data_IF_539795924000
#
_entry.id   IF_539795924000
#
_cell.length_a   1.000
_cell.length_b   1.000
_cell.length_c   1.000
_cell.angle_alpha   90.00
_cell.angle_beta   90.00
_cell.angle_gamma   90.00
#
_symmetry.space_group_name_H-M   'P 1'
#
loop_
_entity.id
_entity.type
_entity.pdbx_description
1 polymer ?
#
# COMPACT_ATOMS: atom_id res chain seq x y z
N UNK A 1 -7.46 30.00 -17.40
CA UNK A 1 -6.31 29.38 -17.90
C UNK A 1 -6.46 28.30 -16.43
N UNK A 2 -5.89 27.40 -16.62
CA UNK A 2 -5.56 25.93 -16.11
C UNK A 2 -4.10 26.26 -15.47
N UNK A 3 -4.32 26.23 -13.94
CA UNK A 3 -2.61 26.61 -13.73
C UNK A 3 -1.95 25.20 -13.51
N UNK A 4 -0.64 25.71 -13.79
CA UNK A 4 0.34 24.30 -14.28
C UNK A 4 0.56 23.23 -12.88
N UNK A 5 0.46 24.18 -11.58
CA UNK A 5 0.75 23.17 -10.67
C UNK A 5 -0.83 22.91 -10.10
N UNK A 6 -1.31 22.43 -11.18
CA UNK A 6 -2.92 21.56 -10.88
C UNK A 6 -2.84 20.48 -11.04
N UNK A 7 -3.50 19.61 -10.16
CA UNK A 7 -3.89 17.91 -10.22
C UNK A 7 -4.86 17.58 -9.86
N UNK A 8 -5.28 16.30 -10.89
CA UNK A 8 -6.42 15.65 -10.76
C UNK A 8 -5.98 14.32 -10.32
N UNK A 9 -6.60 13.69 -9.31
CA UNK A 9 -6.20 12.69 -8.14
C UNK A 9 -7.62 11.86 -8.82
N UNK A 10 -7.26 10.26 -9.00
CA UNK A 10 -8.37 9.73 -9.53
C UNK A 10 -8.06 8.62 -8.55
N UNK A 11 -9.43 8.28 -7.40
CA UNK A 11 -9.04 7.55 -6.30
C UNK A 11 -8.72 7.78 -5.08
N UNK A 12 -9.61 7.93 -3.86
CA UNK A 12 -9.52 8.67 -2.69
C UNK A 12 -8.70 7.17 -1.37
N UNK A 13 -8.49 6.38 -2.24
CA UNK A 13 -7.90 5.39 -0.80
C UNK A 13 -6.24 6.18 -0.65
N UNK A 14 -5.88 5.21 -0.05
CA UNK A 14 -4.11 5.04 0.63
C UNK A 14 -3.61 5.97 -0.43
N UNK A 15 -3.19 5.93 -1.60
CA UNK A 15 -2.11 6.23 -2.33
C UNK A 15 -2.76 7.61 -2.83
N UNK A 16 -4.43 7.85 -3.34
CA UNK A 16 -4.80 9.25 -3.79
C UNK A 16 -4.78 10.26 -2.30
N UNK A 17 -5.39 9.42 -1.24
CA UNK A 17 -5.24 10.57 -0.07
C UNK A 17 -3.94 11.30 0.19
N UNK A 18 -2.77 10.11 0.11
CA UNK A 18 -1.51 10.37 0.21
C UNK A 18 -1.11 11.72 -0.42
N UNK A 19 -1.33 11.10 -1.82
CA UNK A 19 -0.20 12.28 -2.86
C UNK A 19 -1.30 13.30 -3.35
N UNK A 20 -2.96 13.08 -2.57
CA UNK A 20 -3.56 15.15 -2.93
C UNK A 20 -2.74 15.73 -1.65
N UNK A 21 -2.59 14.91 -0.10
CA UNK A 21 -1.83 15.78 1.06
C UNK A 21 -0.32 16.50 0.67
N UNK A 22 0.74 15.67 -0.41
CA UNK A 22 1.95 15.89 -0.43
C UNK A 22 1.47 17.35 -1.49
N UNK A 23 0.80 17.02 -2.58
CA UNK A 23 0.69 17.80 -3.55
C UNK A 23 0.21 19.40 -2.64
N UNK A 24 -0.88 19.23 -1.62
CA UNK A 24 -1.46 20.65 -1.39
C UNK A 24 -0.41 20.81 -0.40
N UNK A 25 0.69 20.26 0.29
CA UNK A 25 1.47 20.97 1.13
C UNK A 25 2.71 21.79 0.40
N UNK A 26 2.71 21.88 -0.76
CA UNK A 26 3.18 21.93 -1.94
C UNK A 26 2.59 23.17 -2.85
N UNK A 27 1.15 23.64 -2.27
CA UNK A 27 0.93 24.46 -2.98
C UNK A 27 0.26 24.18 -4.29
N UNK A 28 -0.27 23.15 -4.31
CA UNK A 28 -0.46 22.76 -5.45
C UNK A 28 -2.36 22.83 -5.56
N UNK A 29 -2.92 23.08 -6.28
CA UNK A 29 -4.93 23.45 -6.51
C UNK A 29 -4.94 21.75 -7.32
N UNK A 30 -5.50 21.10 -6.17
CA UNK A 30 -5.55 19.48 -6.51
C UNK A 30 -7.21 19.27 -5.98
N UNK A 31 -7.72 18.22 -7.00
CA UNK A 31 -9.11 17.77 -7.36
C UNK A 31 -8.85 16.17 -7.14
N UNK A 32 -9.44 15.34 -5.86
CA UNK A 32 -9.53 14.76 -5.55
C UNK A 32 -11.13 13.63 -5.93
N UNK A 33 -11.18 12.87 -6.81
CA UNK A 33 -12.41 12.41 -7.32
C UNK A 33 -12.49 11.00 -6.98
N UNK A 34 -13.35 10.40 -6.37
CA UNK A 34 -13.67 9.15 -6.14
C UNK A 34 -14.96 8.56 -6.22
N UNK A 35 -15.37 7.11 -6.27
CA UNK A 35 -16.88 7.10 -6.90
C UNK A 35 -17.38 6.60 -5.32
N UNK A 36 -16.43 6.41 -4.44
CA UNK A 36 -17.12 6.16 -3.23
C UNK A 36 -17.49 7.80 -2.41
N UNK A 37 -18.60 7.81 -1.35
CA UNK A 37 -18.90 9.10 -1.00
C UNK A 37 -18.27 9.37 -0.04
N UNK A 38 -17.14 8.94 0.23
CA UNK A 38 -16.05 9.59 1.65
C UNK A 38 -14.86 9.18 0.93
N UNK A 39 -13.92 9.88 1.36
CA UNK A 39 -12.41 9.16 1.53
C UNK A 39 -12.00 8.02 2.60
N UNK A 40 -11.41 7.00 1.34
CA UNK A 40 -11.09 5.65 2.06
C UNK A 40 -12.30 4.56 2.47
N UNK A 41 -13.77 5.16 1.79
CA UNK A 41 -14.49 4.40 2.14
C UNK A 41 -14.56 2.99 0.98
N UNK A 42 -13.90 2.46 0.17
CA UNK A 42 -13.50 1.53 -0.50
C UNK A 42 -13.22 0.53 0.90
N UNK A 43 -12.47 0.93 2.03
CA UNK A 43 -11.60 0.36 3.03
C UNK A 43 -12.66 0.44 3.98
N UNK A 44 -13.53 1.13 3.78
CA UNK A 44 -14.92 1.43 5.62
C UNK A 44 -15.10 0.03 5.72
N UNK A 45 -15.13 0.48 7.26
CA UNK A 45 -15.55 -0.95 7.96
C UNK A 45 -14.21 -2.02 8.06
N UNK A 46 -13.38 -1.89 7.95
CA UNK A 46 -12.09 -2.44 7.67
C UNK A 46 -11.57 -1.83 9.41
N UNK A 47 -11.47 -2.22 10.44
CA UNK A 47 -11.51 -2.01 11.85
C UNK A 47 -9.59 -1.38 11.84
N UNK A 48 -8.50 -2.19 10.85
CA UNK A 48 -7.43 -2.12 10.73
C UNK A 48 -7.13 -2.54 9.42
N UNK A 49 -6.12 -2.09 9.68
CA UNK A 49 -5.09 -2.47 8.65
C UNK A 49 -3.23 -2.43 8.86
N UNK A 50 -2.47 -3.42 8.57
CA UNK A 50 -1.35 -4.07 9.13
C UNK A 50 -0.26 -3.03 8.92
N UNK A 51 0.41 -2.20 9.49
CA UNK A 51 1.62 -1.73 8.92
C UNK A 51 2.88 -2.33 9.34
N UNK A 52 3.24 -3.91 8.60
CA UNK A 52 4.24 -4.91 9.43
C UNK A 52 5.45 -5.26 8.51
N UNK A 53 6.89 -4.51 9.19
CA UNK A 53 7.65 -4.86 7.80
C UNK A 53 8.13 -6.15 7.28
N UNK A 54 8.58 -6.24 6.29
CA UNK A 54 8.61 -7.46 5.57
C UNK A 54 9.76 -7.32 4.90
N UNK A 55 10.72 -8.23 5.29
CA UNK A 55 12.01 -7.98 5.43
C UNK A 55 12.42 -9.49 4.02
N UNK A 56 13.69 -9.12 3.02
CA UNK A 56 14.04 -10.43 2.16
C UNK A 56 15.08 -10.51 1.75
N UNK A 57 15.83 -11.78 2.37
CA UNK A 57 17.36 -12.03 2.23
C UNK A 57 18.29 -11.35 1.43
N UNK A 58 17.63 -11.44 0.00
CA UNK A 58 18.22 -11.26 -1.24
C UNK A 58 18.35 -9.95 -1.62
N UNK A 59 17.11 -8.92 -1.00
CA UNK A 59 17.26 -7.40 -1.93
C UNK A 59 17.35 -6.36 -0.71
N UNK A 60 18.43 -6.37 -0.69
CA UNK A 60 18.98 -4.82 -0.06
C UNK A 60 17.97 -3.74 -0.12
N UNK A 61 17.72 -3.44 -1.38
CA UNK A 61 17.35 -1.97 -2.08
C UNK A 61 15.79 -1.71 -1.31
N UNK A 62 14.79 -3.20 -1.36
CA UNK A 62 13.89 -3.60 -0.98
C UNK A 62 13.31 -3.53 0.47
N UNK A 63 14.71 -3.71 1.51
CA UNK A 63 14.52 -3.57 2.89
C UNK A 63 14.61 -1.84 3.23
N UNK A 64 15.82 -1.30 2.42
CA UNK A 64 16.07 -0.37 2.43
C UNK A 64 14.91 0.66 2.60
N UNK A 65 13.91 0.22 1.16
CA UNK A 65 12.68 1.34 0.97
C UNK A 65 11.38 0.83 2.20
N UNK A 66 11.72 -0.88 2.24
CA UNK A 66 10.55 -1.10 3.78
C UNK A 66 10.82 0.09 4.86
N UNK A 67 12.02 -0.10 5.28
CA UNK A 67 12.23 0.45 6.57
C UNK A 67 11.98 2.18 6.88
N UNK A 68 12.75 2.70 5.27
CA UNK A 68 12.07 4.19 5.17
C UNK A 68 10.79 4.63 4.55
N UNK A 69 10.24 3.35 4.42
CA UNK A 69 8.78 4.14 4.02
C UNK A 69 7.73 3.74 5.63
N UNK A 70 8.22 2.57 6.18
CA UNK A 70 7.08 2.59 7.85
C UNK A 70 7.81 3.86 8.53
N UNK A 71 8.68 4.28 8.14
CA UNK A 71 9.73 5.29 9.65
C UNK A 71 8.91 6.64 9.29
N UNK A 72 8.68 6.42 7.87
CA UNK A 72 7.87 7.50 7.12
C UNK A 72 6.34 7.70 7.62
N UNK A 73 5.68 6.37 7.59
CA UNK A 73 3.98 6.19 8.23
C UNK A 73 4.28 6.84 9.48
N UNK A 74 4.89 6.59 10.57
CA UNK A 74 4.84 6.77 11.72
C UNK A 74 5.22 8.38 11.82
N UNK A 75 5.90 8.85 11.17
CA UNK A 75 6.31 10.23 11.16
C UNK A 75 5.18 11.41 10.16
N UNK A 76 4.68 10.77 9.45
CA UNK A 76 3.37 10.89 9.12
C UNK A 76 1.79 11.11 9.62
N UNK A 77 2.21 9.96 10.51
CA UNK A 77 0.60 9.65 11.36
C UNK A 77 1.10 10.61 12.55
N UNK A 78 1.95 11.08 13.04
CA UNK A 78 2.48 12.09 14.30
C UNK A 78 2.15 13.56 13.36
N UNK A 79 2.48 13.93 12.23
CA UNK A 79 2.25 15.26 11.69
C UNK A 79 1.30 15.60 11.43
N UNK A 80 0.16 14.27 11.36
CA UNK A 80 -1.38 14.92 10.49
C UNK A 80 -2.01 15.13 11.95
N UNK A 81 -1.74 14.21 13.13
CA UNK A 81 -2.09 14.19 14.66
C UNK A 81 -3.25 13.50 14.75
N UNK A 82 -2.77 12.00 14.12
CA UNK A 82 -3.82 11.06 14.15
C UNK A 82 -3.49 10.40 15.37
N UNK A 83 -4.41 9.82 16.16
CA UNK A 83 -4.41 9.74 17.56
C UNK A 83 -4.12 7.86 17.84
N UNK A 84 -3.69 7.65 19.25
CA UNK A 84 -3.63 6.39 19.74
C UNK A 84 -5.26 5.40 19.26
N UNK A 85 -6.31 5.88 18.96
CA UNK A 85 -7.22 5.30 19.04
C UNK A 85 -7.29 4.94 17.20
N UNK A 86 -6.89 5.60 16.59
CA UNK A 86 -6.78 5.42 15.08
C UNK A 86 -5.58 4.79 14.60
N UNK A 87 -4.30 4.94 15.30
CA UNK A 87 -3.03 4.39 14.51
C UNK A 87 -2.33 4.14 16.09
N UNK A 88 -1.80 2.96 16.22
CA UNK A 88 -0.63 2.47 17.22
C UNK A 88 0.43 1.84 16.86
N UNK A 89 1.81 2.30 17.45
CA UNK A 89 3.11 1.85 17.07
C UNK A 89 3.22 0.55 17.91
N UNK A 90 2.52 -0.87 17.80
CA UNK A 90 2.64 -1.55 18.93
C UNK A 90 3.81 -2.50 18.69
N UNK A 91 4.30 -2.39 17.76
CA UNK A 91 5.41 -3.55 17.42
C UNK A 91 4.73 -4.59 16.75
N UNK A 92 5.62 -5.78 16.00
CA UNK A 92 4.91 -6.68 15.44
C UNK A 92 6.05 -8.23 15.60
N UNK A 93 5.61 -9.28 15.49
CA UNK A 93 6.77 -10.27 15.61
C UNK A 93 6.38 -11.21 14.77
N UNK A 94 6.93 -11.74 13.53
CA UNK A 94 7.13 -13.02 12.48
C UNK A 94 7.32 -13.95 12.93
N UNK A 95 6.39 -15.18 12.99
CA UNK A 95 7.26 -16.08 13.94
C UNK A 95 7.28 -17.27 12.66
N UNK A 96 8.39 -17.73 13.20
CA UNK A 96 9.02 -19.00 12.37
C UNK A 96 9.45 -20.36 13.27
N UNK A 97 9.14 -21.06 12.53
CA UNK A 97 9.73 -22.44 13.33
C UNK A 97 11.02 -22.33 13.78
N UNK A 98 11.30 -22.91 14.82
CA UNK A 98 12.76 -22.51 15.32
C UNK A 98 14.08 -22.37 14.89
N UNK A 99 14.57 -24.19 14.13
CA UNK A 99 15.74 -24.06 13.30
C UNK A 99 15.81 -23.30 11.94
N UNK A 100 14.31 -23.20 11.56
CA UNK A 100 14.30 -22.46 9.88
C UNK A 100 14.30 -20.66 10.70
N UNK A 101 13.75 -20.47 11.69
CA UNK A 101 13.75 -18.77 11.91
C UNK A 101 15.51 -18.95 12.32
N UNK A 102 16.47 -19.15 13.02
CA UNK A 102 17.39 -18.51 13.39
C UNK A 102 18.28 -18.49 12.60
N UNK A 103 18.03 -19.99 11.13
CA UNK A 103 18.81 -19.54 9.95
C UNK A 103 18.65 -18.64 9.21
N UNK A 104 17.34 -18.80 8.71
CA UNK A 104 16.47 -17.14 8.53
C UNK A 104 17.02 -15.76 8.77
N UNK A 105 17.05 -15.72 10.17
CA UNK A 105 17.26 -14.46 10.78
C UNK A 105 19.16 -14.60 10.43
N UNK A 106 19.71 -15.18 10.67
CA UNK A 106 21.56 -15.24 10.46
C UNK A 106 21.52 -15.05 9.15
N UNK A 107 20.92 -15.47 7.94
CA UNK A 107 21.12 -14.97 6.89
C UNK A 107 20.67 -13.64 6.65
N UNK A 108 19.62 -13.26 6.99
CA UNK A 108 19.25 -11.54 6.86
C UNK A 108 19.97 -10.64 7.38
N UNK A 109 20.95 -10.91 8.30
CA UNK A 109 21.50 -10.10 9.14
C UNK A 109 23.12 -9.62 8.09
N UNK A 110 23.29 -11.21 8.24
CA UNK A 110 24.86 -11.55 7.37
C UNK A 110 24.67 -10.59 6.20
N UNK A 111 23.10 -10.57 5.47
CA UNK A 111 23.25 -9.82 4.17
C UNK A 111 23.05 -8.53 4.15
N UNK A 112 22.29 -8.36 5.17
CA UNK A 112 21.89 -6.97 5.47
C UNK A 112 22.00 -6.26 6.80
N UNK A 113 23.21 -5.92 6.86
CA UNK A 113 24.00 -5.37 8.87
C UNK A 113 23.23 -4.28 9.37
N UNK A 114 22.78 -3.32 8.42
CA UNK A 114 21.99 -2.13 8.41
C UNK A 114 20.72 -2.48 9.13
N UNK A 115 19.82 -3.80 9.31
CA UNK A 115 18.86 -4.44 9.66
C UNK A 115 18.64 -4.56 11.82
N UNK A 116 20.11 -4.53 12.06
CA UNK A 116 19.81 -5.03 13.33
C UNK A 116 19.49 -4.15 14.10
N UNK A 117 19.06 -2.73 13.90
CA UNK A 117 18.31 -1.93 14.51
C UNK A 117 16.85 -1.79 14.00
N UNK A 118 16.23 -2.55 13.33
CA UNK A 118 15.22 -2.64 13.11
C UNK A 118 14.42 -3.84 13.53
N UNK A 119 15.30 -4.85 13.60
CA UNK A 119 15.08 -6.11 13.89
C UNK A 119 15.40 -6.90 15.11
N UNK A 120 14.82 -7.52 16.05
CA UNK A 120 15.50 -8.31 17.14
C UNK A 120 14.95 -9.49 16.96
N UNK A 121 15.69 -10.65 17.32
CA UNK A 121 15.58 -11.76 17.15
C UNK A 121 14.94 -12.35 18.62
N UNK A 122 13.20 -13.03 18.52
CA UNK A 122 13.21 -13.00 20.13
C UNK A 122 12.93 -14.69 19.97
N UNK A 123 13.86 -15.51 21.24
CA UNK A 123 13.92 -16.49 21.57
C UNK A 123 12.80 -17.61 22.05
N UNK A 124 12.61 -18.95 21.55
CA UNK A 124 11.13 -19.51 21.69
C UNK A 124 10.96 -19.40 23.21
N UNK A 125 11.91 -19.64 24.39
CA UNK A 125 11.07 -19.40 25.20
C UNK A 125 10.15 -18.08 26.21
N UNK A 126 10.67 -16.79 25.51
CA UNK A 126 10.22 -15.58 25.83
C UNK A 126 8.79 -15.95 24.25
N UNK A 127 9.09 -16.57 23.49
CA UNK A 127 7.63 -16.70 22.75
C UNK A 127 6.77 -17.31 23.47
N UNK A 128 7.01 -18.59 24.26
CA UNK A 128 6.16 -19.91 24.80
C UNK A 128 5.72 -18.60 26.04
N UNK A 129 6.75 -18.14 26.75
CA UNK A 129 6.02 -17.71 27.88
C UNK A 129 4.74 -16.37 27.81
N UNK A 130 5.43 -15.33 27.17
CA UNK A 130 4.61 -14.60 26.36
C UNK A 130 2.90 -14.54 25.52
N UNK A 131 3.19 -16.11 24.64
CA UNK A 131 1.71 -16.00 23.76
C UNK A 131 1.23 -17.32 23.90
N UNK A 132 1.72 -18.41 24.42
CA UNK A 132 1.55 -19.44 24.28
C UNK A 132 2.05 -20.27 23.54
N UNK A 133 2.85 -20.35 22.35
CA UNK A 133 3.20 -20.95 21.19
C UNK A 133 4.61 -21.56 21.95
N UNK A 134 4.73 -22.78 21.10
CA UNK A 134 5.39 -23.37 21.51
C UNK A 134 6.54 -23.66 19.88
N UNK A 135 7.44 -24.14 19.98
CA UNK A 135 8.62 -24.79 18.84
C UNK A 135 8.78 -23.29 17.88
N UNK A 136 8.36 -21.89 18.40
CA UNK A 136 8.67 -20.78 17.34
C UNK A 136 9.85 -20.08 17.85
N UNK A 137 10.38 -19.19 16.87
CA UNK A 137 11.37 -18.09 17.52
C UNK A 137 10.45 -17.21 16.67
N UNK A 138 10.33 -15.54 17.12
CA UNK A 138 9.94 -14.16 16.24
C UNK A 138 10.58 -13.58 16.31
N UNK A 139 10.57 -12.96 14.99
CA UNK A 139 11.21 -11.43 14.26
C UNK A 139 10.75 -10.49 14.87
N UNK A 140 10.82 -9.71 15.78
CA UNK A 140 10.26 -8.49 16.54
C UNK A 140 10.58 -6.99 15.69
N UNK A 141 9.63 -6.08 14.97
CA UNK A 141 9.67 -5.03 14.62
C UNK A 141 9.13 -3.81 15.50
N UNK A 142 10.28 -3.60 16.22
CA UNK A 142 9.71 -2.00 16.72
C UNK A 142 8.96 -1.21 15.91
N UNK A 143 8.63 -0.93 14.73
CA UNK A 143 8.43 -0.14 14.03
C UNK A 143 7.16 -0.91 13.31
N UNK A 144 7.01 -1.98 13.76
CA UNK A 144 5.18 -2.55 13.15
C UNK A 144 4.26 -1.98 14.09
N UNK A 145 2.74 -2.23 13.10
CA UNK A 145 1.77 -1.25 14.25
C UNK A 145 0.27 -1.68 13.37
N UNK A 146 -0.97 -0.79 13.82
CA UNK A 146 -1.56 -0.60 12.79
C UNK A 146 -2.41 0.31 13.16
N UNK A 147 -2.98 0.82 11.94
CA UNK A 147 -3.94 1.87 11.36
C UNK A 147 -5.33 1.89 11.10
N UNK A 148 -6.17 2.93 11.62
CA UNK A 148 -7.64 2.78 10.74
C UNK A 148 -7.43 3.15 9.61
N UNK A 149 -7.96 2.93 8.34
CA UNK A 149 -7.81 3.17 7.65
C UNK A 149 -8.37 4.14 6.69
N UNK A 150 -9.95 4.15 7.42
CA UNK A 150 -10.89 5.08 7.12
C UNK A 150 -10.86 6.64 7.41
N UNK A 151 -10.27 6.67 9.09
CA UNK A 151 -9.47 7.81 9.53
C UNK A 151 -8.41 8.15 9.42
N UNK A 152 -6.83 7.09 8.81
CA UNK A 152 -5.79 7.87 8.37
C UNK A 152 -6.92 8.10 7.07
N UNK A 153 -6.98 7.63 5.48
CA UNK A 153 -7.92 8.64 4.33
C UNK A 153 -8.29 9.95 4.78
N UNK A 154 -9.10 9.72 5.86
CA UNK A 154 -9.83 11.20 5.92
C UNK A 154 -9.39 11.90 6.35
N UNK A 155 -7.88 11.79 7.45
CA UNK A 155 -7.42 13.44 7.73
C UNK A 155 -6.79 13.38 6.97
N UNK A 156 -5.96 12.66 6.19
CA UNK A 156 -4.94 13.42 5.12
C UNK A 156 -6.14 14.28 3.97
N UNK A 157 -7.11 14.05 3.98
CA UNK A 157 -7.67 14.85 2.65
C UNK A 157 -8.60 15.90 3.09
N UNK A 158 -8.34 16.02 4.98
CA UNK A 158 -9.17 16.73 5.42
C UNK A 158 -8.86 18.47 5.25
N UNK A 159 -7.82 18.91 5.15
CA UNK A 159 -7.20 20.26 4.57
C UNK A 159 -8.29 20.41 3.30
N UNK A 160 -8.13 21.91 3.72
CA UNK A 160 -9.13 23.17 2.81
C UNK A 160 -9.37 23.46 1.82
N UNK A 161 -7.98 22.94 1.51
CA UNK A 161 -7.28 23.47 0.07
C UNK A 161 -7.11 22.29 -0.87
N UNK A 162 -7.65 21.11 -0.76
CA UNK A 162 -8.28 19.99 -1.15
C UNK A 162 -9.74 20.45 -1.90
N UNK A 163 -10.47 20.06 -3.51
CA UNK A 163 -11.06 20.38 -3.93
C UNK A 163 -11.81 18.56 -3.65
N UNK A 164 -12.65 17.97 -2.98
CA UNK A 164 -13.13 16.58 -2.84
C UNK A 164 -14.53 16.68 -3.65
N UNK A 165 -14.32 15.35 -4.87
CA UNK A 165 -15.34 15.27 -5.43
C UNK A 165 -15.33 13.58 -5.20
N UNK A 166 -16.61 13.15 -4.14
CA UNK A 166 -16.42 11.71 -3.62
C UNK A 166 -18.11 11.32 -4.15
N UNK A 167 -18.72 10.35 -4.61
CA UNK A 167 -19.66 10.10 -4.90
C UNK A 167 -19.70 9.82 -6.77
N UNK A 168 -18.68 10.49 -7.21
CA UNK A 168 -18.48 10.46 -9.03
C UNK A 168 -17.23 10.07 -9.28
N UNK A 169 -17.85 8.24 -10.12
CA UNK A 169 -17.39 7.59 -11.05
C UNK A 169 -16.63 8.32 -12.22
N UNK A 170 -15.42 8.48 -12.00
CA UNK A 170 -14.38 8.69 -13.13
C UNK A 170 -14.90 7.71 -14.84
N UNK A 171 -15.75 8.30 -15.61
CA UNK A 171 -15.76 7.32 -16.92
C UNK A 171 -15.14 7.39 -18.31
N UNK A 172 -14.81 8.97 -18.10
CA UNK A 172 -14.01 9.12 -19.57
C UNK A 172 -12.54 10.04 -18.94
N UNK A 173 -11.72 9.89 -19.59
CA UNK A 173 -10.69 10.50 -19.91
C UNK A 173 -9.37 11.06 -20.58
N UNK A 174 -9.52 12.29 -21.02
CA UNK A 174 -8.88 12.81 -22.22
C UNK A 174 -7.59 13.64 -21.91
N UNK A 175 -6.88 13.66 -23.01
CA UNK A 175 -5.55 14.64 -22.74
C UNK A 175 -5.82 15.76 -23.99
N UNK A 176 -6.18 16.68 -23.91
CA UNK A 176 -6.47 17.81 -25.29
C UNK A 176 -5.54 19.15 -25.00
N UNK A 177 -4.44 19.75 -25.81
CA UNK A 177 -3.55 20.60 -25.61
C UNK A 177 -2.72 20.83 -24.53
N UNK A 178 -2.19 19.61 -24.38
CA UNK A 178 -1.74 19.47 -22.75
C UNK A 178 -2.49 19.46 -21.42
N UNK A 179 -4.02 19.51 -21.54
CA UNK A 179 -4.49 19.77 -20.34
C UNK A 179 -5.65 18.40 -20.55
N UNK A 180 -5.76 17.53 -19.10
CA UNK A 180 -6.44 16.14 -19.08
C UNK A 180 -7.95 16.90 -18.67
N UNK A 181 -8.76 16.19 -18.93
CA UNK A 181 -10.08 16.28 -19.23
C UNK A 181 -10.46 14.82 -18.45
N UNK A 182 -11.43 15.13 -17.57
CA UNK A 182 -12.05 14.09 -17.07
C UNK A 182 -13.78 14.34 -16.64
N UNK A 183 -14.34 13.51 -17.38
CA UNK A 183 -15.97 13.46 -17.00
C UNK A 183 -16.08 12.29 -15.99
N UNK A 184 -17.26 12.46 -15.13
CA UNK A 184 -17.79 11.70 -14.53
C UNK A 184 -19.18 10.70 -14.86
N UNK A 185 -19.12 9.66 -14.16
CA UNK A 185 -21.20 9.17 -14.17
C UNK A 185 -22.24 10.38 -14.24
N UNK A 186 -21.85 11.24 -13.17
CA UNK A 186 -23.34 12.24 -12.71
C UNK A 186 -22.73 13.60 -13.50
N UNK A 187 -22.06 13.43 -14.72
CA UNK A 187 -21.96 14.37 -15.84
C UNK A 187 -21.15 15.82 -15.38
N UNK A 188 -20.62 15.37 -14.29
CA UNK A 188 -19.44 16.64 -13.93
C UNK A 188 -18.21 16.52 -14.39
N UNK A 189 -17.42 17.64 -14.92
CA UNK A 189 -16.50 17.62 -15.88
C UNK A 189 -15.24 18.31 -14.96
N UNK A 190 -13.92 17.79 -15.21
CA UNK A 190 -12.48 18.58 -14.40
C UNK A 190 -11.68 18.95 -15.40
N UNK A 191 -10.42 19.62 -15.44
CA UNK A 191 -9.60 19.79 -15.97
C UNK A 191 -8.20 20.24 -15.49
N UNK A 192 -6.92 19.55 -15.37
CA UNK A 192 -5.81 19.93 -14.82
C UNK A 192 -4.72 20.00 -16.26
N UNK A 193 -3.35 20.62 -15.68
CA UNK A 193 -1.99 20.18 -16.03
C UNK A 193 -1.57 18.67 -15.89
N UNK A 194 -2.03 18.05 -14.81
CA UNK A 194 -1.76 17.10 -14.14
C UNK A 194 -2.86 16.28 -13.68
N UNK A 195 -2.86 14.78 -14.40
CA UNK A 195 -3.94 13.46 -13.47
C UNK A 195 -2.86 12.55 -12.90
N UNK A 196 -3.22 12.54 -11.79
CA UNK A 196 -2.75 10.96 -10.99
C UNK A 196 -3.68 9.86 -10.87
N UNK A 197 -3.07 8.65 -11.02
CA UNK A 197 -4.18 7.32 -11.36
C UNK A 197 -3.95 6.48 -9.92
N UNK A 198 -4.54 6.68 -8.67
CA UNK A 198 -4.64 6.19 -7.58
C UNK A 198 -6.10 5.13 -7.41
N UNK A 199 -6.90 4.64 -8.64
CA UNK A 199 -7.39 3.44 -8.46
C UNK A 199 -7.50 1.62 -8.35
N UNK A 200 -6.37 1.50 -7.60
CA UNK A 200 -6.09 0.21 -7.01
C UNK A 200 -6.02 -0.32 -8.73
N UNK A 201 -7.00 -1.51 -8.49
CA UNK A 201 -7.23 -2.30 -10.30
C UNK A 201 -8.30 -1.76 -10.96
N UNK A 202 -8.70 -1.00 -10.92
CA UNK A 202 -9.43 -0.30 -11.64
C UNK A 202 -8.57 0.77 -12.82
N UNK A 203 -7.74 0.91 -12.56
CA UNK A 203 -6.38 1.43 -13.44
C UNK A 203 -6.44 0.24 -14.91
N UNK A 204 -7.07 -1.04 -15.19
CA UNK A 204 -7.18 -1.85 -16.35
C UNK A 204 -8.43 -0.91 -16.76
N UNK A 205 -9.15 -0.04 -16.72
CA UNK A 205 -10.05 0.30 -16.99
C UNK A 205 -10.13 1.49 -18.24
N UNK A 206 -8.75 2.26 -18.17
CA UNK A 206 -7.53 3.18 -18.82
C UNK A 206 -6.98 2.87 -19.58
N UNK A 207 -7.61 3.01 -20.66
CA UNK A 207 -5.90 2.14 -21.79
C UNK A 207 -4.64 2.78 -21.64
N UNK A 208 -4.70 3.78 -21.21
CA UNK A 208 -3.29 4.05 -20.87
C UNK A 208 -2.64 3.34 -20.30
N UNK A 209 -3.25 2.44 -18.98
CA UNK A 209 -2.25 1.57 -18.47
C UNK A 209 -2.42 0.18 -19.11
N UNK A 210 -3.02 -0.19 -20.14
CA UNK A 210 -3.01 -1.98 -20.87
C UNK A 210 -2.06 -1.81 -21.01
N UNK A 211 -0.77 -1.62 -21.12
CA UNK A 211 0.52 -2.19 -21.39
C UNK A 211 1.24 -2.56 -19.29
N UNK A 212 0.93 -2.22 -18.52
CA UNK A 212 1.07 -2.40 -17.28
C UNK A 212 0.27 -3.74 -16.71
N UNK A 213 1.45 -5.02 -16.16
CA UNK A 213 1.04 -5.78 -15.75
C UNK A 213 1.15 -6.03 -14.52
N UNK A 214 -0.22 -6.09 -14.23
CA UNK A 214 -0.79 -6.45 -12.52
C UNK A 214 -2.08 -7.46 -12.22
N UNK A 215 -2.20 -8.16 -11.13
CA UNK A 215 -3.16 -9.09 -10.65
C UNK A 215 -3.83 -8.57 -9.41
N UNK A 216 -5.37 -8.97 -9.56
CA UNK A 216 -6.25 -8.58 -8.90
C UNK A 216 -6.24 -10.30 -7.55
N UNK A 217 -6.35 -9.42 -6.09
CA UNK A 217 -6.37 -10.71 -5.49
C UNK A 217 -7.61 -10.15 -4.63
N UNK A 218 -8.76 -11.25 -4.47
CA UNK A 218 -9.30 -11.15 -2.89
C UNK A 218 -8.44 -11.48 -1.80
N UNK A 219 -8.89 -10.43 -0.91
CA UNK A 219 -8.98 -11.18 0.67
C UNK A 219 -10.17 -10.23 1.83
N UNK A 220 -10.42 -11.24 2.18
CA UNK A 220 -10.99 -11.43 3.86
C UNK A 220 -10.27 -11.35 5.06
N UNK A 221 -10.95 -10.33 6.09
CA UNK A 221 -10.36 -10.22 7.16
C UNK A 221 -11.19 -10.60 8.18
N UNK A 222 -11.51 -11.14 9.11
CA UNK A 222 -12.62 -10.91 10.42
C UNK A 222 -11.72 -10.48 11.58
N UNK A 223 -12.83 -10.11 12.52
CA UNK A 223 -12.62 -9.86 13.88
C UNK A 223 -13.96 -10.36 14.71
N UNK A 224 -13.31 -10.67 16.17
CA UNK A 224 -13.87 -11.12 17.36
C UNK A 224 -13.97 -10.03 18.37
N UNK A 225 -15.25 -9.50 18.57
CA UNK A 225 -14.71 -8.79 20.08
C UNK A 225 -14.20 -9.35 21.37
N UNK A 226 -12.92 -8.85 21.86
CA UNK A 226 -12.23 -8.76 23.11
C UNK A 226 -11.71 -7.77 23.47
N UNK A 227 -11.72 -8.28 24.95
CA UNK A 227 -11.37 -7.08 25.59
C UNK A 227 -9.87 -7.24 26.42
N UNK A 228 -8.82 -7.33 25.72
CA UNK A 228 -7.61 -7.48 25.82
C UNK A 228 -7.23 -5.96 26.63
N UNK A 229 -7.11 -6.48 28.08
CA UNK A 229 -6.42 -4.81 29.21
C UNK A 229 -5.39 -4.56 28.35
N UNK A 230 -4.16 -5.93 27.85
CA UNK A 230 -2.92 -5.19 27.01
C UNK A 230 -2.59 -5.29 25.66
N UNK A 231 -2.01 -3.87 25.82
CA UNK A 231 -0.78 -3.52 23.46
C UNK A 231 -0.55 -4.73 24.23
N UNK A 232 -0.47 -5.48 23.08
CA UNK A 232 0.03 -6.87 22.86
C UNK A 232 0.54 -6.01 21.12
N UNK A 233 1.44 -6.93 20.87
CA UNK A 233 2.42 -6.89 19.18
C UNK A 233 1.61 -7.27 18.21
N UNK A 234 1.54 -7.07 17.04
CA UNK A 234 1.25 -8.06 15.98
C UNK A 234 1.46 -9.13 15.59
N UNK A 235 0.88 -10.33 15.47
CA UNK A 235 1.69 -11.56 15.18
C UNK A 235 1.46 -12.14 13.94
N UNK A 236 2.42 -12.39 13.49
CA UNK A 236 2.46 -12.68 12.05
C UNK A 236 2.98 -14.40 11.33
N UNK A 237 1.91 -14.76 10.66
CA UNK A 237 3.13 -16.31 10.12
C UNK A 237 2.31 -16.20 8.43
N UNK A 238 1.30 -17.06 8.52
CA UNK A 238 0.93 -17.78 7.52
C UNK A 238 -0.43 -17.02 7.37
N UNK A 239 -0.64 -15.83 7.87
CA UNK A 239 -1.88 -14.42 8.19
C UNK A 239 -1.01 -13.81 9.53
N UNK A 240 -2.28 -12.85 10.03
CA UNK A 240 -1.84 -11.95 10.82
C UNK A 240 -3.04 -11.62 12.04
N UNK A 241 -2.81 -11.41 13.04
CA UNK A 241 -3.43 -11.01 13.98
C UNK A 241 -3.15 -9.75 14.98
N UNK A 242 -4.08 -8.96 14.64
CA UNK A 242 -3.79 -7.37 15.59
C UNK A 242 -4.73 -7.39 16.52
N UNK A 243 -4.35 -7.82 17.92
CA UNK A 243 -4.89 -7.27 19.17
C UNK A 243 -5.44 -5.86 19.49
N UNK A 244 -6.42 -6.28 20.03
CA UNK A 244 -7.03 -4.98 20.82
C UNK A 244 -7.41 -3.46 19.91
N UNK A 245 -7.98 -3.69 18.74
CA UNK A 245 -8.08 -2.58 18.39
C UNK A 245 -9.50 -2.17 18.63
N UNK A 246 -10.06 -1.04 19.30
CA UNK A 246 -11.16 -0.27 19.63
C UNK A 246 -12.47 -1.42 20.17
N UNK A 247 -11.69 -2.64 21.06
CA UNK A 247 -12.24 -3.92 21.49
C UNK A 247 -12.61 -4.73 20.69
N UNK A 248 -11.47 -4.93 19.44
CA UNK A 248 -11.70 -6.19 18.63
C UNK A 248 -10.47 -6.70 18.60
N UNK A 249 -10.12 -7.80 18.32
CA UNK A 249 -8.88 -8.77 17.44
C UNK A 249 -9.29 -8.93 16.07
N UNK A 250 -8.50 -8.04 15.08
CA UNK A 250 -8.76 -8.52 13.35
C UNK A 250 -7.75 -9.62 13.26
N UNK A 251 -8.14 -10.55 12.87
CA UNK A 251 -7.35 -11.37 11.84
C UNK A 251 -7.03 -11.73 10.63
N UNK A 252 -6.69 -11.98 9.89
CA UNK A 252 -6.39 -12.42 8.53
C UNK A 252 -5.24 -12.70 7.60
N UNK A 253 -5.18 -12.78 6.49
CA UNK A 253 -6.51 -13.09 5.34
C UNK A 253 -6.22 -13.82 4.79
N UNK A 254 -7.83 -13.78 4.08
CA UNK A 254 -7.33 -14.96 3.01
C UNK A 254 -6.61 -14.37 1.50
N UNK A 255 -6.31 -14.79 0.97
CA UNK A 255 -5.82 -14.46 -0.91
C UNK A 255 -5.98 -15.26 -1.71
N UNK A 256 -6.93 -15.13 -2.49
CA UNK A 256 -7.21 -15.81 -3.38
C UNK A 256 -7.34 -14.96 -4.80
N UNK A 257 -6.59 -14.99 -6.05
CA UNK A 257 -6.55 -14.66 -7.08
C UNK A 257 -7.49 -14.94 -8.23
N UNK A 258 -7.86 -13.51 -8.86
CA UNK A 258 -9.49 -13.62 -9.61
C UNK A 258 -10.38 -13.42 -9.76
N UNK A 259 -10.27 -13.44 -7.92
CA UNK A 259 -11.95 -13.85 -7.38
C UNK A 259 -12.29 -12.05 -7.32
N UNK A 260 -13.67 -11.42 -7.29
CA UNK A 260 -13.76 -10.42 -7.80
C UNK A 260 -14.89 -10.11 -7.11
N UNK A 261 -15.14 -11.19 -6.06
CA UNK A 261 -16.69 -10.95 -5.11
C UNK A 261 -16.40 -10.17 -4.00
N UNK A 262 -16.63 -9.07 -3.43
CA UNK A 262 -16.77 -8.61 -2.24
C UNK A 262 -17.61 -8.80 -1.24
N UNK A 263 -18.20 -10.41 -1.25
CA UNK A 263 -19.45 -10.66 -0.55
C UNK A 263 -18.24 -11.57 0.32
N UNK A 264 -18.71 -12.00 2.03
CA UNK A 264 -17.50 -12.59 2.72
C UNK A 264 -17.90 -13.98 2.89
N UNK A 265 -17.45 -14.86 3.00
CA UNK A 265 -17.10 -16.34 2.77
C UNK A 265 -17.24 -16.95 3.99
N UNK A 266 -17.84 -17.98 4.37
CA UNK A 266 -17.76 -18.60 5.44
C UNK A 266 -16.53 -19.32 5.42
N UNK A 267 -16.08 -19.94 4.44
CA UNK A 267 -14.45 -20.81 4.34
C UNK A 267 -13.53 -19.89 5.03
N UNK A 268 -13.73 -18.71 4.14
CA UNK A 268 -12.53 -17.92 4.87
C UNK A 268 -12.78 -17.21 6.04
N UNK A 269 -14.10 -16.85 6.79
CA UNK A 269 -14.19 -16.75 7.99
C UNK A 269 -13.72 -18.33 9.20
N UNK A 270 -13.83 -19.00 8.81
CA UNK A 270 -13.09 -20.64 8.91
C UNK A 270 -11.50 -20.81 9.20
N UNK A 271 -11.29 -20.13 8.06
CA UNK A 271 -10.12 -20.40 7.97
C UNK A 271 -8.92 -19.25 8.52
N UNK A 272 -9.55 -17.74 8.67
CA UNK A 272 -9.32 -16.89 9.96
C UNK A 272 -9.27 -16.86 11.10
N UNK A 273 -10.41 -17.34 11.31
CA UNK A 273 -10.62 -18.13 13.13
C UNK A 273 -9.39 -19.38 13.41
N UNK A 274 -9.08 -20.18 12.38
CA UNK A 274 -7.97 -21.14 12.17
C UNK A 274 -6.89 -20.36 12.81
N UNK A 275 -6.54 -19.24 12.09
CA UNK A 275 -5.26 -18.44 12.24
C UNK A 275 -5.01 -17.60 13.57
N UNK A 276 -6.25 -17.67 14.21
CA UNK A 276 -6.10 -17.02 15.24
C UNK A 276 -6.16 -17.89 16.58
N UNK A 277 -6.60 -18.60 16.25
CA UNK A 277 -6.55 -19.80 17.17
C UNK A 277 -4.81 -20.24 17.35
N UNK A 278 -4.44 -20.22 16.74
CA UNK A 278 -2.75 -20.13 16.20
C UNK A 278 -1.74 -19.86 16.58
N UNK A 279 -1.93 -18.08 16.21
CA UNK A 279 -1.41 -17.31 16.43
C UNK A 279 -1.66 -16.49 17.86
N UNK A 280 -2.59 -16.88 18.42
CA UNK A 280 -3.16 -16.52 19.67
C UNK A 280 -4.14 -17.46 20.45
N UNK A 281 -3.40 -18.46 20.68
CA UNK A 281 -4.06 -19.45 21.69
C UNK A 281 -4.46 -19.36 22.91
N UNK A 282 -3.97 -18.02 23.74
CA UNK A 282 -4.59 -17.18 24.87
C UNK A 282 -5.84 -17.12 24.98
N UNK A 283 -6.80 -16.66 23.48
CA UNK A 283 -8.10 -16.17 23.64
C UNK A 283 -8.69 -17.12 24.44
N UNK A 284 -9.69 -16.54 24.85
CA UNK A 284 -10.71 -17.54 25.42
C UNK A 284 -11.48 -18.57 24.33
N UNK A 285 -11.31 -19.52 24.13
CA UNK A 285 -11.64 -20.64 23.47
C UNK A 285 -13.64 -20.54 23.20
N UNK A 286 -14.23 -19.90 23.99
CA UNK A 286 -15.52 -19.33 23.76
C UNK A 286 -15.70 -18.18 22.52
N UNK A 287 -14.44 -17.07 22.66
CA UNK A 287 -14.83 -16.36 21.41
C UNK A 287 -14.34 -16.43 19.78
N UNK A 288 -13.65 -17.69 19.90
CA UNK A 288 -13.43 -18.37 18.80
C UNK A 288 -14.40 -19.41 17.90
N UNK A 289 -15.35 -19.27 18.29
CA UNK A 289 -16.15 -20.13 17.53
C UNK A 289 -17.22 -19.19 16.34
N UNK A 290 -17.10 -17.79 17.16
CA UNK A 290 -17.71 -16.98 15.67
C UNK A 290 -17.33 -15.66 15.55
N UNK A 291 -17.31 -15.27 14.49
CA UNK A 291 -16.94 -14.46 13.66
C UNK A 291 -17.79 -12.95 14.13
N UNK A 292 -17.53 -12.11 14.65
CA UNK A 292 -18.13 -10.67 14.96
C UNK A 292 -18.67 -9.55 13.93
N UNK A 293 -17.94 -10.26 12.78
CA UNK A 293 -17.67 -9.32 11.46
C UNK A 293 -17.04 -9.79 10.31
N UNK A 294 -16.95 -9.48 9.52
CA UNK A 294 -15.89 -9.45 8.08
C UNK A 294 -15.70 -8.63 7.36
N UNK A 295 -15.04 -8.19 6.68
CA UNK A 295 -14.30 -7.31 5.57
C UNK A 295 -13.63 -7.67 4.32
N UNK A 296 -14.30 -7.74 3.20
CA UNK A 296 -13.79 -8.52 1.70
C UNK A 296 -13.14 -7.10 1.07
N UNK A 297 -11.81 -6.96 0.71
CA UNK A 297 -11.44 -5.75 -0.74
C UNK A 297 -10.34 -6.65 -0.84
N UNK A 298 -10.46 -5.98 -2.57
CA UNK A 298 -9.79 -5.97 -3.90
C UNK A 298 -8.13 -5.49 -4.12
N UNK A 299 -7.05 -6.21 -3.65
CA UNK A 299 -5.48 -6.06 -4.22
C UNK A 299 -5.02 -6.21 -5.22
N UNK A 300 -4.90 -4.85 -5.74
CA UNK A 300 -4.05 -4.98 -7.44
C UNK A 300 -2.41 -5.09 -6.96
N UNK A 301 -2.16 -6.13 -7.52
CA UNK A 301 -0.27 -6.49 -7.23
C UNK A 301 0.11 -6.43 -8.63
N UNK A 302 1.47 -5.46 -8.89
CA UNK A 302 2.36 -6.14 -9.90
C UNK A 302 3.11 -7.23 -10.08
N UNK A 303 3.40 -7.45 -11.40
CA UNK A 303 4.02 -8.91 -11.12
C UNK A 303 5.80 -9.02 -10.51
N UNK A 304 5.93 -8.36 -10.11
CA UNK A 304 7.31 -8.06 -8.90
C UNK A 304 7.20 -7.82 -7.83
N UNK A 305 5.42 -7.61 -7.84
CA UNK A 305 4.78 -7.41 -6.11
C UNK A 305 5.23 -5.95 -5.67
N UNK A 306 6.02 -5.19 -6.36
CA UNK A 306 6.17 -3.61 -5.93
C UNK A 306 4.77 -2.68 -7.01
N UNK A 307 4.75 -1.48 -5.92
CA UNK A 307 3.65 -0.47 -6.39
C UNK A 307 4.37 -0.16 -8.10
N UNK A 308 3.39 0.70 -8.71
CA UNK A 308 3.71 1.26 -10.06
C UNK A 308 3.96 2.97 -9.19
N UNK A 309 5.05 3.08 -9.35
CA UNK A 309 4.58 4.79 -9.06
C UNK A 309 5.97 5.85 -9.90
N UNK A 310 4.86 6.51 -10.81
CA UNK A 310 5.83 7.62 -11.25
C UNK A 310 4.86 8.11 -12.85
N UNK A 311 6.09 8.35 -13.49
CA UNK A 311 5.72 8.49 -14.91
C UNK A 311 4.89 7.65 -15.44
N UNK A 312 4.15 7.71 -16.78
CA UNK A 312 3.89 6.78 -17.65
C UNK A 312 3.83 7.11 -18.81
N UNK A 313 4.66 6.00 -19.81
CA UNK A 313 5.12 6.16 -21.35
C UNK A 313 3.96 6.35 -22.01
N UNK A 314 4.46 7.56 -22.95
CA UNK A 314 3.27 6.90 -24.14
C UNK A 314 2.84 6.25 -25.01
N UNK A 315 2.57 5.23 -25.04
CA UNK A 315 2.45 3.88 -26.45
C UNK A 315 2.16 4.30 -27.21
N UNK A 316 1.45 5.53 -27.42
CA UNK A 316 0.61 5.92 -28.60
C UNK A 316 0.23 5.05 -29.82
N UNK A 317 -0.30 3.81 -29.11
CA UNK A 317 -1.27 2.60 -29.44
C UNK A 317 -0.14 0.87 -29.91
N UNK A 318 1.13 1.51 -29.87
CA UNK A 318 1.99 0.57 -29.51
C UNK A 318 2.11 -0.59 -28.55
N UNK A 319 2.06 -2.06 -29.49
CA UNK A 319 2.17 -3.42 -28.67
C UNK A 319 3.50 -3.52 -27.78
N UNK A 320 3.28 -3.73 -26.84
CA UNK A 320 5.03 -4.55 -26.15
C UNK A 320 5.56 -5.25 -26.98
N UNK A 321 4.79 -5.97 -27.86
CA UNK A 321 5.57 -6.95 -28.72
C UNK A 321 6.16 -6.43 -30.06
N UNK A 322 6.40 -5.27 -30.27
CA UNK A 322 7.07 -4.56 -30.63
C UNK A 322 8.45 -5.04 -30.45
N UNK A 323 9.61 -5.42 -31.03
CA UNK A 323 10.64 -5.89 -31.02
C UNK A 323 12.24 -5.03 -31.00
N UNK A 324 11.55 -4.00 -31.77
CA UNK A 324 11.97 -2.95 -32.06
C UNK A 324 11.47 -1.62 -31.91
N UNK A 325 11.07 -1.33 -30.47
CA UNK A 325 10.84 0.08 -30.33
C UNK A 325 12.28 0.72 -30.06
N UNK A 326 12.94 1.36 -31.13
CA UNK A 326 13.63 2.71 -30.96
C UNK A 326 13.63 3.44 -29.43
N UNK A 327 14.54 3.24 -28.71
CA UNK A 327 14.62 3.74 -27.26
C UNK A 327 14.71 5.80 -27.51
N UNK A 328 14.84 6.02 -28.37
CA UNK A 328 15.26 7.39 -28.70
C UNK A 328 13.56 8.01 -29.21
N UNK A 329 12.90 6.85 -29.06
CA UNK A 329 11.20 7.05 -29.69
C UNK A 329 10.52 7.45 -28.51
N UNK A 330 11.20 6.50 -26.97
CA UNK A 330 10.30 6.81 -25.69
C UNK A 330 9.44 7.90 -25.17
N UNK A 331 8.68 8.46 -25.08
CA UNK A 331 8.52 10.17 -24.76
C UNK A 331 7.12 9.32 -23.52
N UNK A 332 7.73 10.58 -22.24
CA UNK A 332 7.25 10.01 -21.31
C UNK A 332 5.28 11.11 -21.73
N UNK A 333 4.07 10.41 -21.34
CA UNK A 333 2.76 11.28 -21.46
C UNK A 333 3.17 12.69 -20.30
N UNK A 334 2.77 13.36 -21.02
CA UNK A 334 3.09 14.51 -20.35
C UNK A 334 1.58 15.15 -19.81
N UNK A 335 2.01 14.99 -18.34
CA UNK A 335 1.30 15.28 -16.98
C UNK A 335 0.60 13.82 -17.07
N UNK A 336 0.92 12.83 -16.83
CA UNK A 336 0.51 11.25 -16.49
C UNK A 336 1.12 10.79 -15.86
N UNK A 337 0.42 10.35 -14.82
CA UNK A 337 1.45 9.67 -13.70
C UNK A 337 0.55 8.80 -12.86
N UNK A 338 0.91 7.32 -12.07
CA UNK A 338 0.15 6.68 -11.55
C UNK A 338 0.77 5.69 -10.51
N UNK A 339 0.23 5.96 -9.20
CA UNK A 339 0.51 5.87 -7.90
C UNK A 339 -0.67 4.75 -7.38
N UNK A 340 -0.38 3.23 -7.55
CA UNK A 340 -1.28 1.95 -8.02
C UNK A 340 -0.35 0.71 -7.97
N UNK A 341 -1.21 0.01 -7.48
CA UNK A 341 -0.93 -1.39 -7.39
C UNK A 341 -0.04 -1.99 -6.41
N UNK A 342 -0.05 -1.64 -5.36
CA UNK A 342 0.49 -2.22 -3.56
C UNK A 342 0.48 -3.35 -3.39
N UNK A 343 -0.58 -4.01 -3.89
CA UNK A 343 -0.86 -5.46 -3.23
C UNK A 343 -1.49 -4.86 -1.53
N UNK A 344 -0.80 -5.88 -0.76
CA UNK A 344 -1.24 -5.84 0.64
C UNK A 344 -0.59 -4.70 1.48
N UNK A 345 0.40 -4.29 0.87
CA UNK A 345 1.43 -2.85 1.56
C UNK A 345 1.61 -1.80 1.64
N UNK A 346 -0.34 -0.95 0.97
CA UNK A 346 -0.69 0.10 0.84
C UNK A 346 0.02 0.92 1.80
N UNK A 347 -0.45 0.41 2.75
CA UNK A 347 -0.27 2.01 4.17
C UNK A 347 1.42 1.79 4.39
N UNK A 348 1.73 1.03 4.41
CA UNK A 348 3.26 0.56 4.22
C UNK A 348 4.31 1.38 3.31
N UNK A 349 3.82 1.34 2.47
CA UNK A 349 4.37 2.33 1.28
C UNK A 349 3.93 3.34 0.75
N UNK A 350 2.53 3.48 0.69
CA UNK A 350 1.87 4.59 -0.64
C UNK A 350 2.60 6.16 -0.02
N UNK A 351 2.53 6.36 1.43
CA UNK A 351 2.60 7.61 2.29
C UNK A 351 3.90 7.98 1.63
N UNK A 352 4.94 7.67 1.45
CA UNK A 352 6.36 7.81 1.22
C UNK A 352 6.68 7.77 -0.35
N UNK A 353 5.96 7.11 -0.97
CA UNK A 353 5.76 6.78 -2.82
C UNK A 353 4.73 8.27 -2.91
N UNK A 354 3.98 8.52 -2.60
CA UNK A 354 3.21 9.97 -2.55
C UNK A 354 4.23 10.82 -2.52
N UNK A 355 4.90 11.07 -1.40
CA UNK A 355 6.02 12.17 -1.29
C UNK A 355 6.91 12.17 -1.80
N UNK A 356 7.57 11.55 -2.37
CA UNK A 356 8.09 11.42 -3.71
C UNK A 356 7.93 11.62 -5.09
N UNK A 357 6.50 11.05 -5.34
CA UNK A 357 5.92 11.27 -5.82
C UNK A 357 5.35 12.96 -6.67
N UNK A 358 5.34 13.83 -5.50
CA UNK A 358 4.93 14.68 -5.35
C UNK A 358 6.10 15.57 -5.64
N UNK A 359 7.45 14.84 -4.94
CA UNK A 359 8.47 16.07 -4.90
C UNK A 359 8.74 16.10 -7.05
N UNK A 360 8.55 14.55 -7.36
CA UNK A 360 8.96 14.50 -9.01
C UNK A 360 7.97 15.31 -9.88
N UNK A 361 6.82 15.69 -9.36
CA UNK A 361 5.95 16.72 -10.01
C UNK A 361 6.41 18.17 -9.76
N UNK A 362 6.67 18.46 -8.59
CA UNK A 362 7.02 19.58 -8.29
C UNK A 362 8.42 19.89 -8.30
N UNK A 363 9.57 19.05 -9.38
CA UNK A 363 10.92 19.23 -9.97
C UNK A 363 11.86 19.31 -8.40
N UNK A 364 11.50 19.48 -7.53
CA UNK A 364 12.11 19.38 -5.79
C UNK A 364 12.59 17.84 -5.57
N UNK A 365 12.84 16.89 -6.37
CA UNK A 365 13.54 15.41 -6.09
C UNK A 365 14.67 15.61 -5.44
N UNK A 366 14.94 15.28 -4.48
CA UNK A 366 15.98 14.37 -3.64
C UNK A 366 17.06 13.32 -4.22
N UNK A 367 18.20 12.70 -3.78
CA UNK A 367 18.97 11.03 -3.70
C UNK A 367 17.87 10.27 -3.82
N UNK A 368 16.81 10.52 -2.40
CA UNK A 368 16.44 9.31 -1.94
C UNK A 368 15.00 9.02 -2.95
N UNK A 369 14.26 10.71 -3.44
CA UNK A 369 13.42 10.13 -4.52
C UNK A 369 13.81 9.20 -5.59
N UNK A 370 15.11 9.81 -6.26
CA UNK A 370 15.31 9.57 -7.23
C UNK A 370 15.57 7.64 -7.32
N UNK A 371 16.08 7.41 -6.13
CA UNK A 371 16.03 5.80 -5.77
C UNK A 371 15.10 5.03 -5.71
N UNK A 372 14.30 5.76 -5.08
CA UNK A 372 13.06 5.02 -5.24
C UNK A 372 12.00 5.05 -6.21
N UNK A 373 11.71 6.08 -6.88
CA UNK A 373 10.81 6.23 -8.08
C UNK A 373 11.31 5.36 -9.39
N UNK A 374 12.86 5.69 -9.10
CA UNK A 374 13.19 4.56 -9.69
C UNK A 374 13.26 3.07 -9.73
N UNK A 375 13.49 2.29 -8.43
CA UNK A 375 12.53 1.30 -8.24
C UNK A 375 11.47 0.80 -8.00
N UNK A 376 10.81 2.18 -8.19
CA UNK A 376 9.27 1.57 -8.04
C UNK A 376 8.72 1.96 -9.42
N UNK A 377 9.46 2.53 -10.49
CA UNK A 377 9.08 3.08 -12.11
C UNK A 377 8.30 2.07 -12.74
N UNK A 378 6.71 2.42 -13.27
CA UNK A 378 5.69 1.85 -13.88
C UNK A 378 6.35 0.87 -15.36
N UNK A 379 6.98 1.54 -15.67
CA UNK A 379 7.79 1.20 -17.07
C UNK A 379 8.95 0.07 -16.65
N UNK A 380 9.72 -0.35 -15.54
CA UNK A 380 10.91 -1.03 -15.14
C UNK A 380 10.28 -2.37 -15.72
N UNK A 381 9.75 -3.22 -15.89
CA UNK A 381 9.50 -4.67 -17.03
C UNK A 381 9.72 -3.99 -18.19
N UNK A 382 9.47 -3.12 -18.83
CA UNK A 382 8.98 -2.84 -20.31
C UNK A 382 10.63 -2.57 -20.23
N UNK A 383 11.58 -1.89 -19.40
CA UNK A 383 13.22 -1.32 -19.60
C UNK A 383 13.98 -2.65 -19.43
N UNK A 384 13.67 -3.38 -18.41
CA UNK A 384 14.14 -4.89 -18.32
C UNK A 384 14.14 -5.54 -19.62
N UNK A 385 12.90 -5.78 -20.27
CA UNK A 385 13.10 -6.65 -21.74
C UNK A 385 13.63 -6.13 -22.62
N UNK A 386 13.77 -4.62 -22.88
CA UNK A 386 14.95 -3.87 -23.63
C UNK A 386 17.02 -4.08 -23.28
N UNK A 387 16.52 -4.89 -21.99
CA UNK A 387 17.54 -5.04 -21.59
C UNK A 387 18.77 -3.92 -20.98
N UNK A 388 18.00 -2.85 -21.15
CA UNK A 388 18.02 -1.89 -19.72
C UNK A 388 18.55 -2.05 -18.04
N UNK A 389 18.84 -3.50 -17.97
CA UNK A 389 18.87 -3.63 -16.69
C UNK A 389 20.09 -3.35 -15.64
N UNK A 390 21.02 -2.56 -16.37
CA UNK A 390 22.16 -2.19 -15.46
C UNK A 390 21.98 -0.23 -15.29
N UNK A 391 21.26 0.26 -16.31
CA UNK A 391 20.72 1.38 -16.79
C UNK A 391 19.88 2.14 -15.96
N UNK A 392 18.97 1.54 -14.70
CA UNK A 392 17.55 1.45 -13.91
C UNK A 392 17.44 2.68 -13.27
N UNK A 393 18.65 3.68 -13.41
CA UNK A 393 18.06 4.62 -12.26
C UNK A 393 18.61 5.72 -13.09
N UNK A 394 18.96 5.97 -14.20
CA UNK A 394 19.51 6.99 -14.62
C UNK A 394 18.67 7.67 -16.27
N UNK A 395 17.52 6.68 -16.29
CA UNK A 395 16.38 7.69 -16.83
C UNK A 395 16.09 8.63 -16.33
N UNK A 396 15.75 9.52 -17.67
CA UNK A 396 15.79 11.65 -16.94
C UNK A 396 14.26 11.25 -16.84
N UNK A 397 14.16 10.73 -15.35
CA UNK A 397 13.00 11.49 -14.17
C UNK A 397 11.85 12.42 -14.65
#
# INVERSE_FOLDING_TARGET
>A
MVKNNSALVVGAGISGSSIAYHLNKKGWDVTIVDQAKESGLSIYANPAVCVNPNVMISDQRFNRLMCSSISYVWKLINLIGLDESSASQVGSIHLFEHKEGIDRFTRLIKNNPGLKSFITLIDQNQIRENYNIKGCVGFYFNSGGWINPEDFCRTLVSETNIRKEFGSKVTEVECKEDVWHIKTNDKKEFKAKNIVFCSAGDIANYAYFSHLDFDQYRGQIDWVNSETKQKLEILSNNGYVIPSVKKKTVVGSSYEKNNCSYEASDADTKSNLNKLNALLPSLNNNLLSRSNGSWVGQRAASFDRKPYVGRVLDMGGKSRLANKIDRSSLVWKKGLYINACYGSRGFSFAPLSSLSLANLMDQSLNSDDKFLLGYLNPERRFFRGMGLKKQGIEFKL
#
